data_IF_623858658397
#
_entry.id   IF_623858658397
#
_cell.length_a   1.000
_cell.length_b   1.000
_cell.length_c   1.000
_cell.angle_alpha   90.00
_cell.angle_beta   90.00
_cell.angle_gamma   90.00
#
_symmetry.space_group_name_H-M   'P 1'
#
loop_
_entity.id
_entity.type
_entity.pdbx_description
1 polymer ?
#
# COMPACT_ATOMS: atom_id res chain seq x y z
N UNK A 1 -13.38 -14.84 -6.24
CA UNK A 1 -12.48 -14.81 -5.00
C UNK A 1 -11.75 -16.22 -5.34
N UNK A 2 -10.16 -15.68 -4.96
CA UNK A 2 -9.00 -17.29 -4.85
C UNK A 2 -9.28 -17.96 -4.00
N UNK A 3 -9.69 -19.59 -4.10
CA UNK A 3 -9.76 -20.48 -3.33
C UNK A 3 -8.06 -20.93 -2.72
N UNK A 4 -7.19 -19.79 -3.90
CA UNK A 4 -5.80 -20.18 -3.61
C UNK A 4 -4.99 -18.84 -3.78
N UNK A 5 -5.04 -18.31 -2.39
CA UNK A 5 -4.26 -17.30 -2.12
C UNK A 5 -2.97 -17.06 -2.91
N UNK A 6 -2.23 -16.02 -3.93
CA UNK A 6 -1.40 -15.78 -4.27
C UNK A 6 -0.93 -14.44 -4.56
N UNK A 7 -1.80 -13.52 -3.95
CA UNK A 7 -1.51 -12.03 -4.01
C UNK A 7 -0.56 -11.49 -3.29
N UNK A 8 0.60 -12.06 -2.77
CA UNK A 8 1.68 -11.64 -2.61
C UNK A 8 2.43 -12.56 -3.05
N UNK A 9 3.93 -12.43 -3.04
CA UNK A 9 5.27 -13.28 -2.53
C UNK A 9 5.03 -14.84 -1.60
N UNK A 10 3.86 -14.31 -0.87
CA UNK A 10 3.85 -15.16 0.72
C UNK A 10 3.23 -17.23 -0.04
N UNK A 11 2.38 -16.40 -1.49
CA UNK A 11 2.00 -17.32 -2.01
C UNK A 11 1.04 -18.31 -1.48
N UNK A 12 -0.11 -18.50 0.14
CA UNK A 12 -0.13 -18.86 1.11
C UNK A 12 -1.23 -19.97 0.37
N UNK A 13 -1.42 -19.43 -0.79
CA UNK A 13 -2.82 -20.59 -1.43
C UNK A 13 -3.93 -20.76 -0.35
N UNK A 14 -4.22 -20.00 1.02
CA UNK A 14 -5.15 -20.05 1.86
C UNK A 14 -6.52 -19.59 0.81
N UNK A 15 -7.85 -19.70 1.76
CA UNK A 15 -9.13 -19.49 1.18
C UNK A 15 -9.06 -18.64 1.61
N UNK A 16 -9.37 -17.08 1.20
CA UNK A 16 -9.48 -16.07 1.64
C UNK A 16 -11.18 -15.68 2.22
N UNK A 17 -11.99 -16.55 1.62
CA UNK A 17 -13.39 -16.88 2.19
C UNK A 17 -13.56 -17.33 3.62
N UNK A 18 -12.60 -18.20 4.25
CA UNK A 18 -12.96 -18.92 5.21
C UNK A 18 -12.10 -18.87 6.01
N UNK A 19 -10.58 -18.77 5.77
CA UNK A 19 -9.33 -18.16 6.56
C UNK A 19 -8.79 -17.02 6.31
N UNK A 20 -7.97 -16.46 7.30
CA UNK A 20 -6.69 -15.56 7.19
C UNK A 20 -5.57 -16.05 6.44
N UNK A 21 -5.01 -15.14 5.74
CA UNK A 21 -3.60 -15.50 5.11
C UNK A 21 -2.56 -15.17 6.44
N UNK A 22 -1.11 -15.25 6.13
CA UNK A 22 0.57 -14.72 6.56
C UNK A 22 -0.12 -13.18 7.17
N UNK A 23 -0.66 -12.42 6.53
CA UNK A 23 -1.26 -11.04 6.58
C UNK A 23 -1.90 -10.87 7.71
N UNK A 24 -2.04 -12.03 8.31
CA UNK A 24 -3.69 -11.90 9.06
C UNK A 24 -5.13 -11.63 8.65
N UNK A 25 -5.63 -11.13 7.46
CA UNK A 25 -6.55 -10.88 6.81
C UNK A 25 -7.20 -11.73 5.99
N UNK A 26 -8.29 -11.90 5.49
CA UNK A 26 -9.84 -12.44 4.36
C UNK A 26 -9.88 -11.79 3.49
N UNK A 27 -10.98 -12.08 3.23
CA UNK A 27 -11.01 -10.77 1.47
C UNK A 27 -11.95 -10.22 1.95
N UNK A 28 -12.14 -9.50 3.65
CA UNK A 28 -13.08 -8.05 3.20
C UNK A 28 -11.88 -7.30 3.62
N UNK A 29 -12.29 -6.13 3.08
CA UNK A 29 -11.08 -5.04 4.00
C UNK A 29 -11.54 -4.36 5.32
N UNK A 30 -10.16 -4.04 6.07
CA UNK A 30 -10.16 -3.03 7.16
C UNK A 30 -9.23 -2.57 7.07
N UNK A 31 -9.89 -1.26 7.71
CA UNK A 31 -8.89 0.25 8.01
C UNK A 31 -8.53 0.18 9.45
N UNK A 32 -7.41 0.55 9.48
CA UNK A 32 -6.91 0.68 10.74
C UNK A 32 -7.33 2.14 11.21
N UNK A 33 -7.07 3.32 10.30
CA UNK A 33 -7.01 4.69 10.41
C UNK A 33 -7.54 5.26 9.36
N UNK A 34 -7.68 6.39 9.20
CA UNK A 34 -7.73 7.37 7.43
C UNK A 34 -7.83 8.84 8.21
N UNK A 35 -7.05 9.53 7.93
CA UNK A 35 -6.43 11.25 8.09
C UNK A 35 -5.91 12.04 7.35
N UNK A 36 -5.68 13.15 7.40
CA UNK A 36 -4.42 13.82 7.04
C UNK A 36 -2.96 13.47 7.30
N UNK A 37 -1.99 13.52 6.80
CA UNK A 37 -0.83 13.01 7.42
C UNK A 37 0.03 14.08 6.99
N UNK A 38 0.66 14.58 7.63
CA UNK A 38 1.83 15.90 7.35
C UNK A 38 3.33 15.46 7.44
N UNK A 39 3.36 14.14 7.77
CA UNK A 39 4.95 13.60 7.61
C UNK A 39 5.14 12.86 6.32
N UNK A 40 4.89 12.96 5.66
CA UNK A 40 5.58 12.27 4.32
C UNK A 40 6.42 13.30 3.29
N UNK A 41 7.16 12.63 2.36
CA UNK A 41 8.55 13.80 1.56
C UNK A 41 7.13 14.94 1.14
N UNK A 42 7.38 16.32 1.03
CA UNK A 42 7.45 17.04 0.66
C UNK A 42 6.70 16.96 -0.63
N UNK A 43 6.63 16.39 -1.85
CA UNK A 43 6.50 16.27 -2.98
C UNK A 43 4.86 15.65 -2.77
N UNK A 44 4.88 14.50 -2.08
CA UNK A 44 3.66 14.22 -1.42
C UNK A 44 2.84 14.50 -0.57
N UNK A 45 3.43 15.35 0.44
CA UNK A 45 2.71 15.91 1.78
C UNK A 45 1.96 17.82 1.11
N UNK A 46 2.73 18.12 0.57
CA UNK A 46 2.80 19.69 0.25
C UNK A 46 2.17 20.35 1.40
N UNK A 47 1.29 21.40 1.01
CA UNK A 47 0.78 21.93 2.48
C UNK A 47 -0.83 21.56 2.95
N UNK A 48 -1.36 20.59 1.70
CA UNK A 48 -2.93 20.22 2.42
C UNK A 48 -2.35 18.72 3.09
N UNK A 49 -1.26 18.25 3.20
CA UNK A 49 -1.54 17.13 3.63
C UNK A 49 -1.46 15.36 2.33
N UNK A 50 -1.04 14.12 3.19
CA UNK A 50 -1.36 13.78 2.59
C UNK A 50 -2.42 12.80 2.89
N UNK A 51 -3.41 12.47 2.05
CA UNK A 51 -5.09 11.77 2.80
C UNK A 51 -4.53 10.67 2.69
N UNK A 52 -3.87 9.86 4.58
CA UNK A 52 -3.32 8.78 4.26
C UNK A 52 -4.62 7.68 5.20
N UNK A 53 -4.50 6.39 4.71
CA UNK A 53 -5.41 5.51 4.72
C UNK A 53 -4.52 4.11 5.15
N UNK A 54 -5.17 3.48 6.47
CA UNK A 54 -3.75 2.82 7.05
C UNK A 54 -4.57 1.55 7.07
N UNK A 55 -4.28 0.28 5.81
CA UNK A 55 -4.78 -0.90 6.16
C UNK A 55 -4.00 -2.27 7.29
N UNK A 56 -5.24 -2.66 8.08
CA UNK A 56 -5.29 -3.46 8.83
C UNK A 56 -4.56 -4.90 8.35
N UNK A 57 -2.91 -5.09 9.09
CA UNK A 57 -2.61 -6.50 8.61
C UNK A 57 -1.37 -6.36 8.25
N UNK A 58 -0.51 -7.29 7.11
CA UNK A 58 1.05 -7.17 6.69
C UNK A 58 1.33 -8.21 6.15
N UNK A 59 1.83 -8.35 4.68
CA UNK A 59 2.55 -9.06 4.14
C UNK A 59 4.02 -10.04 4.95
N UNK A 60 4.60 -8.21 5.45
CA UNK A 60 6.21 -9.22 6.51
C UNK A 60 5.62 -8.84 7.92
N UNK A 61 6.51 -9.69 8.59
CA UNK A 61 6.75 -9.56 10.34
C UNK A 61 7.88 -8.90 10.44
N UNK A 62 7.83 -7.40 9.94
CA UNK A 62 9.66 -6.38 10.38
C UNK A 62 9.06 -6.26 12.29
N UNK A 63 10.81 -6.89 12.74
CA UNK A 63 11.05 -6.64 13.84
C UNK A 63 10.52 -5.52 14.67
N UNK A 64 11.09 -4.51 13.99
CA UNK A 64 10.81 -2.81 13.98
C UNK A 64 9.82 -2.39 13.50
N UNK A 65 8.32 -2.86 13.45
CA UNK A 65 7.74 -2.17 12.94
C UNK A 65 6.84 -0.72 13.68
N UNK A 66 7.03 0.23 13.31
CA UNK A 66 6.32 1.20 14.06
C UNK A 66 4.83 1.34 14.10
N UNK A 67 4.46 0.43 13.19
CA UNK A 67 2.82 -0.03 13.04
C UNK A 67 2.35 -1.08 13.32
N UNK A 68 2.74 -1.72 14.76
CA UNK A 68 2.75 -3.17 15.12
C UNK A 68 1.32 -3.55 15.33
N UNK A 69 0.94 -2.50 16.12
CA UNK A 69 -0.59 -2.85 16.34
C UNK A 69 -1.67 -2.93 15.27
N UNK A 70 -1.24 -1.82 14.12
CA UNK A 70 -1.87 -2.37 12.72
C UNK A 70 -1.35 -3.54 12.00
N UNK A 71 -0.54 -3.70 12.08
CA UNK A 71 0.32 -5.16 11.28
C UNK A 71 0.09 -6.08 11.75
N UNK A 72 0.07 -6.34 12.91
CA UNK A 72 0.53 -8.01 13.85
C UNK A 72 -0.54 -7.81 14.97
N UNK A 73 -1.15 -6.49 15.55
CA UNK A 73 -2.55 -7.17 16.43
C UNK A 73 -4.03 -6.56 15.85
N UNK A 74 -4.01 -6.70 14.79
CA UNK A 74 -5.46 -6.42 14.14
C UNK A 74 -6.22 -5.12 14.41
N UNK A 75 -5.68 -3.98 14.83
CA UNK A 75 -6.19 -2.85 14.95
C UNK A 75 -6.73 -2.15 13.71
N UNK A 76 -8.33 -2.25 13.78
CA UNK A 76 -9.23 -1.59 12.45
C UNK A 76 -10.65 -2.44 12.40
N UNK A 77 -11.43 -1.69 11.70
CA UNK A 77 -12.40 -1.97 11.27
C UNK A 77 -12.87 -2.73 9.70
N UNK A 78 -14.04 -3.16 9.50
CA UNK A 78 -14.47 -3.90 8.41
C UNK A 78 -14.79 -2.48 7.52
N UNK A 79 -14.42 -2.31 6.31
CA UNK A 79 -14.89 -1.54 5.15
C UNK A 79 -15.48 -1.45 4.23
N UNK A 80 -16.86 -1.42 3.73
CA UNK A 80 -17.34 -1.46 2.44
C UNK A 80 -16.83 -0.49 1.42
N UNK A 81 -17.01 -0.82 0.16
CA UNK A 81 -16.57 -0.21 -1.08
C UNK A 81 -16.94 1.55 -0.71
N UNK A 82 -18.98 1.54 -0.31
CA UNK A 82 -19.16 2.76 -0.09
C UNK A 82 -18.44 3.72 1.11
N UNK A 83 -18.15 3.16 1.96
CA UNK A 83 -17.79 3.70 2.98
C UNK A 83 -16.29 4.04 2.76
N UNK A 84 -15.19 3.48 1.80
CA UNK A 84 -14.14 3.51 1.41
C UNK A 84 -14.11 5.08 0.64
N UNK A 85 -15.03 4.81 -0.57
CA UNK A 85 -15.51 6.10 -1.56
C UNK A 85 -15.56 7.57 -0.27
N UNK A 86 -16.31 7.24 0.51
CA UNK A 86 -16.55 8.17 0.95
C UNK A 86 -15.64 9.08 1.99
N UNK A 87 -14.58 8.37 2.76
CA UNK A 87 -13.68 8.33 3.11
C UNK A 87 -12.79 9.45 2.65
N UNK A 88 -12.20 8.55 1.01
CA UNK A 88 -11.30 8.92 0.20
C UNK A 88 -11.72 10.80 -0.37
N UNK A 89 -13.05 10.54 -0.80
CA UNK A 89 -13.71 11.91 -1.05
C UNK A 89 -13.72 13.05 0.45
N UNK A 90 -14.00 12.72 1.83
CA UNK A 90 -13.87 13.20 2.70
C UNK A 90 -12.70 14.02 2.90
N UNK A 91 -11.29 12.90 2.89
CA UNK A 91 -10.16 13.76 2.76
C UNK A 91 -9.87 14.87 1.92
N UNK A 92 -10.10 14.56 0.33
CA UNK A 92 -10.50 15.37 -0.40
C UNK A 92 -10.68 16.62 -0.58
N UNK A 93 -12.23 16.35 0.28
CA UNK A 93 -12.82 17.82 0.57
C UNK A 93 -12.07 18.45 2.03
N UNK A 94 -11.25 17.94 2.72
CA UNK A 94 -10.10 18.33 3.60
C UNK A 94 -8.83 18.78 3.41
N UNK A 95 -8.73 18.66 1.90
CA UNK A 95 -7.22 19.54 1.31
C UNK A 95 -6.60 18.56 0.98
N UNK A 96 -6.89 17.28 0.90
CA UNK A 96 -5.32 16.34 1.14
C UNK A 96 -5.01 16.36 -0.74
N UNK A 97 -3.70 16.55 -0.85
CA UNK A 97 -3.09 16.36 -1.82
C UNK A 97 -2.98 15.10 -2.84
N UNK A 98 -3.12 14.25 -2.03
CA UNK A 98 -3.51 12.58 -2.37
C UNK A 98 -4.54 11.81 -1.13
N UNK A 99 -4.35 10.41 -2.14
CA UNK A 99 -5.01 9.58 -1.34
C UNK A 99 -3.98 8.59 -1.16
N UNK A 100 -3.59 8.18 -0.01
CA UNK A 100 -1.83 7.47 0.03
C UNK A 100 -2.47 6.36 1.19
N UNK A 101 -1.96 5.21 0.39
CA UNK A 101 -2.57 3.33 0.82
C UNK A 101 -1.23 2.72 1.53
N UNK A 102 -1.50 3.03 2.89
CA UNK A 102 -0.39 2.20 3.42
C UNK A 102 -0.41 0.57 4.01
N UNK A 103 0.47 0.23 3.05
CA UNK A 103 0.03 -1.64 3.31
C UNK A 103 -1.25 -2.60 3.05
N UNK A 104 -1.65 -1.55 1.49
CA UNK A 104 -2.68 -2.29 1.14
C UNK A 104 -2.60 -3.59 0.22
N UNK A 105 -0.81 -4.19 0.54
CA UNK A 105 -0.79 -5.02 -0.64
C UNK A 105 -1.52 -6.57 -0.54
N UNK A 106 -2.12 -7.01 0.51
CA UNK A 106 -2.89 -7.99 0.42
C UNK A 106 -4.19 -7.81 0.39
N UNK A 107 -4.58 -6.87 0.17
CA UNK A 107 -6.20 -5.98 -0.45
C UNK A 107 -6.30 -5.81 -2.00
N UNK A 108 -5.15 -5.45 -2.79
CA UNK A 108 -4.70 -4.84 -3.68
C UNK A 108 -5.94 -5.09 -4.85
N UNK A 109 -7.04 -6.24 -5.10
CA UNK A 109 -7.94 -6.56 -6.02
C UNK A 109 -9.30 -5.45 -5.40
N UNK A 110 -9.31 -5.58 -4.41
CA UNK A 110 -10.22 -4.64 -3.34
C UNK A 110 -10.10 -3.04 -3.72
N UNK A 111 -8.77 -2.63 -3.09
CA UNK A 111 -8.48 -1.41 -3.26
C UNK A 111 -8.43 -1.14 -4.56
N UNK A 112 -8.08 -1.81 -5.74
CA UNK A 112 -8.05 -1.19 -7.16
C UNK A 112 -9.19 -0.70 -7.43
N UNK A 113 -10.68 -1.98 -6.96
CA UNK A 113 -12.03 -1.58 -7.24
C UNK A 113 -12.18 -0.34 -6.84
N UNK A 114 -12.09 -0.42 -5.16
CA UNK A 114 -12.77 0.70 -4.63
C UNK A 114 -12.33 2.03 -5.09
N UNK A 115 -11.33 2.26 -5.60
CA UNK A 115 -10.27 3.36 -6.26
C UNK A 115 -11.08 3.98 -7.46
N UNK A 116 -11.27 2.63 -8.62
CA UNK A 116 -12.70 3.32 -10.11
C UNK A 116 -13.50 3.91 -9.15
N UNK A 117 -13.94 2.91 -7.86
CA UNK A 117 -15.58 3.92 -7.82
C UNK A 117 -15.67 4.99 -7.27
N UNK A 118 -14.02 5.35 -6.44
CA UNK A 118 -13.82 6.71 -5.86
C UNK A 118 -13.37 7.51 -6.96
N UNK A 119 -13.13 7.39 -8.05
CA UNK A 119 -12.90 8.20 -9.30
C UNK A 119 -14.35 8.06 -9.95
N UNK A 120 -14.70 7.65 -10.50
CA UNK A 120 -16.47 7.81 -10.80
C UNK A 120 -17.09 8.61 -10.30
N UNK A 121 -17.02 8.53 -8.56
CA UNK A 121 -17.67 9.46 -7.88
C UNK A 121 -16.83 10.48 -7.58
N UNK A 122 -15.94 10.89 -8.21
CA UNK A 122 -15.59 12.26 -7.94
C UNK A 122 -14.22 12.96 -7.57
N UNK A 123 -13.39 11.49 -7.08
CA UNK A 123 -11.95 12.02 -6.44
C UNK A 123 -11.15 12.16 -7.82
N UNK A 124 -10.63 13.32 -7.87
CA UNK A 124 -9.57 14.19 -8.86
C UNK A 124 -7.96 14.40 -8.01
N UNK A 125 -8.10 14.09 -6.89
CA UNK A 125 -6.36 13.93 -6.57
C UNK A 125 -5.89 12.57 -6.75
N UNK A 126 -4.45 12.43 -7.02
CA UNK A 126 -3.76 10.92 -7.56
C UNK A 126 -3.81 10.32 -5.97
N UNK A 127 -3.87 8.97 -6.18
CA UNK A 127 -3.59 7.84 -4.96
C UNK A 127 -1.92 7.95 -5.09
N UNK A 128 -1.82 7.44 -4.08
CA UNK A 128 -0.57 7.11 -3.82
C UNK A 128 -0.48 5.45 -2.82
N UNK A 129 0.62 5.27 -3.59
CA UNK A 129 0.93 3.38 -2.80
C UNK A 129 1.88 3.46 -2.08
N UNK A 130 2.05 3.43 -1.05
CA UNK A 130 2.93 3.12 0.26
C UNK A 130 3.12 2.10 0.85
N UNK A 131 4.31 0.91 0.45
CA UNK A 131 4.26 0.13 0.37
C UNK A 131 5.90 -0.74 1.14
N UNK A 132 6.15 -1.53 1.34
CA UNK A 132 7.19 -2.37 1.29
C UNK A 132 7.74 -3.09 0.23
N UNK A 133 7.33 -2.85 -1.08
CA UNK A 133 7.66 -3.40 -1.91
C UNK A 133 7.87 -4.95 -1.80
N UNK A 134 7.13 -5.63 -0.99
CA UNK A 134 6.94 -7.09 -0.64
C UNK A 134 5.43 -7.68 -1.82
N UNK A 135 5.92 -7.15 -3.14
CA UNK A 135 4.42 -7.47 -3.99
C UNK A 135 4.84 -8.32 -5.56
N UNK A 136 3.69 -9.01 -5.65
CA UNK A 136 4.20 -9.22 -7.46
C UNK A 136 4.17 -8.40 -8.18
N UNK A 137 4.61 -8.64 -8.84
CA UNK A 137 4.35 -7.53 -10.18
C UNK A 137 3.24 -8.19 -10.66
N UNK A 138 2.71 -8.84 -11.01
CA UNK A 138 1.30 -9.35 -11.55
C UNK A 138 0.08 -8.64 -10.28
N UNK A 139 -0.01 -8.53 -9.13
CA UNK A 139 -0.62 -7.70 -8.12
C UNK A 139 -0.69 -6.53 -8.52
N UNK A 140 0.91 -6.24 -9.05
CA UNK A 140 0.88 -4.18 -9.46
C UNK A 140 -0.03 -4.39 -10.42
N UNK A 141 -0.44 -5.02 -11.57
CA UNK A 141 -0.61 -4.58 -12.85
C UNK A 141 -2.01 -4.34 -12.13
N UNK A 142 -2.36 -4.77 -11.50
CA UNK A 142 -4.02 -4.53 -11.08
C UNK A 142 -4.77 -2.83 -10.67
N UNK A 143 -3.39 -2.79 -10.14
CA UNK A 143 -3.40 -1.27 -9.69
C UNK A 143 -2.96 -0.28 -10.48
N UNK A 144 -2.64 -0.48 -11.92
CA UNK A 144 -2.13 0.35 -13.05
C UNK A 144 -2.52 1.73 -13.51
N UNK A 145 -4.35 1.43 -13.15
CA UNK A 145 -4.92 2.46 -13.74
C UNK A 145 -5.26 3.17 -12.71
N UNK A 146 -4.87 2.82 -11.64
CA UNK A 146 -5.62 3.53 -10.11
C UNK A 146 -4.72 4.22 -9.53
N UNK A 147 -3.65 4.06 -9.14
CA UNK A 147 -2.60 4.23 -8.93
C UNK A 147 -1.57 5.16 -9.34
N UNK A 148 -1.23 6.25 -8.95
CA UNK A 148 -0.37 7.66 -9.92
C UNK A 148 1.08 7.67 -9.72
N UNK A 149 0.99 7.59 -7.92
CA UNK A 149 2.13 7.33 -6.81
C UNK A 149 2.79 6.88 -6.12
N UNK A 150 3.79 5.98 -6.37
CA UNK A 150 4.63 5.09 -5.63
C UNK A 150 6.00 5.41 -4.54
N UNK A 151 5.51 4.68 -3.39
CA UNK A 151 6.03 4.85 -2.08
C UNK A 151 6.65 3.90 -1.57
N UNK A 152 7.44 3.11 -2.18
CA UNK A 152 8.19 1.53 -2.03
C UNK A 152 9.32 2.01 -1.45
N UNK A 153 9.45 0.86 -0.08
CA UNK A 153 10.25 0.94 0.94
C UNK A 153 11.42 -0.14 0.54
N UNK A 154 13.03 0.17 0.65
CA UNK A 154 14.06 -0.95 0.12
C UNK A 154 14.53 -0.56 1.24
N UNK A 155 14.04 -2.04 2.21
CA UNK A 155 14.25 -2.38 3.69
C UNK A 155 16.03 -2.94 4.12
N UNK A 156 16.43 -3.76 2.94
CA UNK A 156 17.51 -4.80 2.95
C UNK A 156 17.69 -5.60 1.66
N UNK A 157 19.06 -5.53 1.33
CA UNK A 157 19.70 -6.42 0.25
C UNK A 157 20.01 -7.71 0.67
N UNK A 158 20.31 -8.14 2.16
CA UNK A 158 20.56 -8.89 2.49
C UNK A 158 19.43 -10.34 3.02
N UNK A 159 19.40 -11.56 2.21
CA UNK A 159 18.74 -12.48 2.68
C UNK A 159 18.37 -13.27 3.88
N UNK A 160 19.58 -12.88 4.64
CA UNK A 160 19.46 -13.48 6.36
C UNK A 160 18.97 -12.47 7.05
N UNK A 161 19.57 -11.46 6.51
CA UNK A 161 18.75 -10.36 7.48
C UNK A 161 17.55 -10.23 7.02
N UNK A 162 16.84 -10.22 5.92
CA UNK A 162 15.29 -10.42 5.46
C UNK A 162 14.54 -11.24 5.98
N UNK A 163 15.47 -12.65 6.04
CA UNK A 163 14.59 -13.53 6.86
C UNK A 163 14.60 -12.87 8.58
N UNK A 164 15.31 -12.84 9.13
CA UNK A 164 15.83 -12.34 10.45
C UNK A 164 14.74 -11.57 11.06
N UNK A 165 14.33 -10.79 10.06
CA UNK A 165 14.00 -9.31 10.52
C UNK A 165 12.34 -9.23 10.03
N UNK A 166 11.91 -9.62 8.77
CA UNK A 166 10.78 -9.55 7.89
C UNK A 166 9.68 -11.16 7.92
N UNK A 167 10.83 -11.89 8.42
CA UNK A 167 10.39 -13.75 8.05
C UNK A 167 10.28 -13.59 6.57
N UNK A 168 10.95 -13.03 5.56
CA UNK A 168 10.66 -13.12 4.45
C UNK A 168 12.36 -13.00 3.64
N UNK A 169 13.07 -14.42 3.44
CA UNK A 169 14.23 -14.54 2.58
C UNK A 169 14.54 -13.82 1.17
N UNK A 170 13.33 -14.06 0.36
CA UNK A 170 13.03 -13.60 -1.12
C UNK A 170 12.55 -12.04 -0.78
N UNK A 171 12.90 -11.15 -0.02
CA UNK A 171 12.39 -9.62 -0.38
C UNK A 171 13.23 -9.35 -0.92
N UNK A 172 14.77 -9.36 -0.76
CA UNK A 172 15.27 -8.65 -1.57
C UNK A 172 15.17 -8.37 -3.25
N UNK A 173 14.78 -9.95 -3.85
CA UNK A 173 15.04 -10.10 -4.85
C UNK A 173 13.51 -9.73 -5.48
N UNK A 174 12.28 -9.87 -4.66
CA UNK A 174 10.97 -9.53 -4.93
C UNK A 174 10.93 -8.11 -4.93
N UNK A 175 11.74 -7.17 -3.68
CA UNK A 175 12.12 -5.37 -4.09
C UNK A 175 12.25 -5.03 -4.75
N UNK A 176 13.68 -5.46 -5.65
CA UNK A 176 14.09 -5.13 -6.53
C UNK A 176 13.12 -5.41 -8.18
N UNK A 177 12.16 -6.20 -8.45
CA UNK A 177 11.42 -6.65 -9.46
C UNK A 177 10.47 -5.59 -8.87
N UNK A 178 9.84 -5.71 -8.21
CA UNK A 178 8.22 -4.83 -7.58
C UNK A 178 9.02 -3.22 -7.75
N UNK A 179 10.31 -2.69 -7.65
CA UNK A 179 10.55 -1.29 -7.85
C UNK A 179 11.03 -0.99 -9.37
N UNK A 180 11.56 -1.82 -9.58
CA UNK A 180 11.86 -1.73 -11.38
C UNK A 180 10.58 -1.35 -11.99
N UNK A 181 9.76 -2.97 -11.70
CA UNK A 181 8.41 -2.00 -12.57
C UNK A 181 7.67 -1.02 -12.18
N UNK A 182 7.65 -0.57 -11.24
CA UNK A 182 7.18 0.82 -10.73
C UNK A 182 8.28 1.99 -10.99
N UNK A 183 9.20 2.12 -11.60
CA UNK A 183 9.69 2.91 -11.84
C UNK A 183 9.82 3.03 -13.51
N UNK A 184 9.44 1.73 -14.33
CA UNK A 184 9.21 1.43 -15.64
C UNK A 184 8.11 1.89 -16.23
N UNK A 185 7.07 2.16 -15.35
CA UNK A 185 6.07 2.30 -15.86
C UNK A 185 4.82 4.15 -15.21
N UNK A 186 5.96 4.21 -14.04
CA UNK A 186 5.97 5.92 -13.51
C UNK A 186 6.92 6.70 -14.03
N UNK A 187 6.81 7.17 -15.31
CA UNK A 187 7.84 8.13 -15.46
C UNK A 187 7.21 9.55 -14.10
N UNK A 188 8.53 10.41 -13.42
CA UNK A 188 8.25 11.23 -12.68
C UNK A 188 7.44 12.80 -14.17
N UNK A 189 6.12 12.86 -12.98
CA UNK A 189 5.56 14.02 -13.11
C UNK A 189 5.10 15.03 -12.52
N UNK A 190 5.44 16.42 -12.30
CA UNK A 190 4.71 16.83 -11.16
C UNK A 190 4.30 18.15 -11.97
N UNK A 191 3.68 18.79 -10.82
CA UNK A 191 2.70 19.78 -9.96
C UNK A 191 3.36 20.78 -9.74
N UNK A 192 4.32 21.89 -9.73
CA UNK A 192 5.00 22.82 -9.15
C UNK A 192 5.75 21.62 -8.19
N UNK A 193 5.47 22.10 -6.57
CA UNK A 193 6.48 20.79 -5.69
C UNK A 193 5.86 19.71 -5.46
N UNK A 194 4.49 19.33 -6.02
CA UNK A 194 3.63 18.14 -5.87
C UNK A 194 4.01 17.14 -7.06
N UNK A 195 4.47 15.95 -6.43
CA UNK A 195 4.39 14.57 -7.52
C UNK A 195 2.95 14.65 -8.06
N UNK A 196 2.54 14.46 -9.09
CA UNK A 196 0.92 13.68 -9.42
C UNK A 196 1.26 12.33 -10.36
N UNK A 197 2.66 12.02 -10.81
CA UNK A 197 2.99 10.60 -11.19
C UNK A 197 4.34 10.31 -11.07
N UNK A 198 4.75 9.73 -10.28
CA UNK A 198 5.81 8.90 -10.41
C UNK A 198 6.14 7.70 -9.44
N UNK A 199 7.53 7.64 -8.62
CA UNK A 199 8.06 6.62 -7.93
C UNK A 199 9.26 7.49 -7.05
N UNK A 200 9.20 7.65 -5.42
CA UNK A 200 10.18 7.98 -4.69
C UNK A 200 10.09 6.25 -3.89
N UNK A 201 11.76 5.97 -3.98
CA UNK A 201 12.47 5.00 -2.93
C UNK A 201 12.73 5.51 -2.00
N UNK A 202 12.21 4.85 -0.93
CA UNK A 202 12.72 5.00 0.79
C UNK A 202 14.05 4.05 0.59
N UNK A 203 14.92 4.61 1.19
CA UNK A 203 15.81 3.05 1.52
C UNK A 203 16.03 3.42 2.98
N UNK A 204 16.09 2.39 3.46
CA UNK A 204 15.74 2.03 4.75
C UNK A 204 17.02 0.91 5.22
N UNK A 205 17.85 2.37 6.01
CA UNK A 205 19.33 1.48 6.42
C UNK A 205 18.64 1.06 7.59
N UNK A 206 18.78 -0.03 7.74
CA UNK A 206 18.76 -0.97 8.77
C UNK A 206 20.29 -1.63 9.46
N UNK A 207 20.36 -0.80 10.92
CA UNK A 207 21.91 -0.93 11.67
C UNK A 207 22.13 -2.59 11.69
#
# INVERSE_FOLDING_TARGET
>A
MSEHCKLCPRACAVNRSKEQGFCGESSQVRIASAGLHFGEEPPVTGTGGSGTIFFTGCTLRCAFCQNYQISQQGMGSYVSCDEFVAICLKLQELGAHNINLVTGSHFIPQIAQYLREAKKSGLTIPAAWNSSAYESTEALELLKETVDIWLPDLKTLNPHMSQSLFAAQDYPQTAKRAIRWMIEHYPIEKDGELLKKGVIIRHLFMP
#
